data_IF_325655001132
#
_entry.id   IF_325655001132
#
_cell.length_a   1.000
_cell.length_b   1.000
_cell.length_c   1.000
_cell.angle_alpha   90.00
_cell.angle_beta   90.00
_cell.angle_gamma   90.00
#
_symmetry.space_group_name_H-M   'P 1'
#
loop_
_entity.id
_entity.type
_entity.pdbx_description
1 polymer ?
#
# COMPACT_ATOMS: atom_id res chain seq x y z
N UNK A 1 -46.02 48.93 15.14
CA UNK A 1 -45.30 48.18 14.32
C UNK A 1 -44.86 47.01 15.09
N UNK A 2 -45.66 45.74 15.18
CA UNK A 2 -45.06 44.70 15.97
C UNK A 2 -43.61 44.35 15.11
N UNK A 3 -42.54 43.93 16.08
CA UNK A 3 -41.05 43.89 15.33
C UNK A 3 -41.34 42.11 15.42
N UNK A 4 -41.45 41.73 13.77
CA UNK A 4 -41.81 40.66 13.78
C UNK A 4 -40.81 39.57 14.72
N UNK A 5 -40.75 38.81 15.21
CA UNK A 5 -39.85 37.35 15.86
C UNK A 5 -38.89 37.30 14.16
N UNK A 6 -37.66 37.39 14.99
CA UNK A 6 -36.41 36.55 14.64
C UNK A 6 -37.04 35.33 13.94
N UNK A 7 -37.60 34.42 13.95
CA UNK A 7 -37.37 33.49 13.30
C UNK A 7 -38.34 33.78 12.16
N UNK A 8 -39.67 34.06 12.42
CA UNK A 8 -40.30 34.53 11.18
C UNK A 8 -40.15 35.61 10.34
N UNK A 9 -38.89 36.17 11.00
CA UNK A 9 -38.18 36.98 9.68
C UNK A 9 -36.97 35.78 8.73
N UNK A 10 -36.59 35.44 9.77
CA UNK A 10 -35.66 33.94 9.22
C UNK A 10 -36.29 33.53 8.00
N UNK A 11 -37.41 32.67 8.44
CA UNK A 11 -38.58 31.83 7.60
C UNK A 11 -38.50 33.15 6.11
N UNK A 12 -39.32 34.12 6.37
CA UNK A 12 -39.33 35.21 4.80
C UNK A 12 -37.82 35.41 4.61
N UNK A 13 -36.88 35.61 5.25
CA UNK A 13 -35.41 35.63 4.68
C UNK A 13 -34.70 34.52 3.54
N UNK A 14 -35.36 33.26 4.27
CA UNK A 14 -34.96 31.99 3.71
C UNK A 14 -36.30 31.74 1.88
N UNK A 15 -36.91 32.46 2.12
CA UNK A 15 -37.83 32.16 1.18
C UNK A 15 -37.25 33.50 0.04
N UNK A 16 -36.81 34.24 0.99
CA UNK A 16 -36.66 35.45 -0.85
C UNK A 16 -34.61 35.69 -1.04
N UNK A 17 -33.95 34.28 -0.36
CA UNK A 17 -32.48 34.84 -0.84
C UNK A 17 -31.65 36.01 0.12
N UNK A 18 -32.67 36.39 1.21
CA UNK A 18 -31.97 37.49 2.23
C UNK A 18 -31.02 36.77 3.17
N UNK A 19 -29.43 36.64 3.15
CA UNK A 19 -28.65 35.86 3.98
C UNK A 19 -29.15 36.34 5.83
N UNK A 20 -28.88 37.93 5.73
CA UNK A 20 -28.43 38.42 7.16
C UNK A 20 -29.37 37.83 8.12
N UNK A 21 -31.08 37.77 8.07
CA UNK A 21 -31.62 37.51 8.89
C UNK A 21 -31.74 35.95 8.95
N UNK A 22 -31.23 35.18 8.01
CA UNK A 22 -30.89 33.58 8.26
C UNK A 22 -29.97 33.64 9.44
N UNK A 23 -28.75 33.98 9.17
CA UNK A 23 -27.52 33.92 10.16
C UNK A 23 -27.93 33.92 11.32
N UNK A 24 -28.72 34.81 11.72
CA UNK A 24 -29.18 35.13 13.18
C UNK A 24 -29.75 34.27 13.66
N UNK A 25 -30.53 33.19 13.58
CA UNK A 25 -31.00 31.88 13.74
C UNK A 25 -29.89 30.69 13.45
N UNK A 26 -28.98 30.45 13.13
CA UNK A 26 -27.98 29.80 12.77
C UNK A 26 -26.85 29.43 14.25
N UNK A 27 -27.15 28.15 14.61
CA UNK A 27 -26.17 28.16 15.54
C UNK A 27 -24.99 27.18 15.50
N UNK A 28 -24.66 26.28 14.45
CA UNK A 28 -23.96 25.59 14.27
C UNK A 28 -23.43 25.37 12.76
N UNK A 29 -21.97 25.54 12.25
CA UNK A 29 -21.68 25.52 11.06
C UNK A 29 -22.19 24.89 10.03
N UNK A 30 -23.01 23.72 10.06
CA UNK A 30 -24.01 23.40 9.03
C UNK A 30 -25.39 24.05 9.07
N UNK A 31 -25.76 25.11 9.54
CA UNK A 31 -26.71 25.56 9.62
C UNK A 31 -26.16 27.07 8.57
N UNK A 32 -24.62 27.79 9.22
CA UNK A 32 -24.47 28.48 8.36
C UNK A 32 -23.95 28.17 6.95
N UNK A 33 -23.17 27.15 6.88
CA UNK A 33 -23.49 26.24 5.04
C UNK A 33 -24.33 26.16 4.86
N UNK A 34 -25.53 25.96 5.30
CA UNK A 34 -26.59 26.07 4.54
C UNK A 34 -27.25 26.92 4.33
N UNK A 35 -27.32 27.83 5.06
CA UNK A 35 -27.76 29.28 4.61
C UNK A 35 -27.46 30.16 3.98
N UNK A 36 -25.75 29.93 3.52
CA UNK A 36 -25.05 30.67 2.78
C UNK A 36 -25.47 29.63 1.11
N UNK A 37 -25.43 28.43 1.13
CA UNK A 37 -25.62 27.87 0.06
C UNK A 37 -26.98 27.58 -0.67
N UNK A 38 -27.76 27.94 0.37
CA UNK A 38 -29.70 28.20 0.04
C UNK A 38 -29.63 29.72 -0.63
N UNK A 39 -29.16 30.70 0.02
CA UNK A 39 -28.69 32.26 -0.96
C UNK A 39 -28.17 31.98 -2.11
N UNK A 40 -27.24 31.57 -2.31
CA UNK A 40 -26.74 31.20 -3.37
C UNK A 40 -27.27 30.68 -4.75
N UNK A 41 -27.98 29.62 -4.37
CA UNK A 41 -28.85 28.79 -5.41
C UNK A 41 -29.60 29.40 -5.75
N UNK A 42 -30.69 30.48 -4.90
CA UNK A 42 -31.94 31.53 -5.08
C UNK A 42 -30.91 32.29 -5.92
N UNK A 43 -30.29 33.02 -5.87
CA UNK A 43 -29.04 33.93 -6.75
C UNK A 43 -28.82 33.44 -7.95
N UNK A 44 -28.55 31.74 -8.43
CA UNK A 44 -27.99 31.28 -9.84
C UNK A 44 -29.58 30.94 -10.67
N UNK A 45 -30.50 30.72 -9.42
CA UNK A 45 -31.51 30.61 -10.51
C UNK A 45 -32.85 31.34 -10.96
N UNK A 46 -32.42 32.91 -10.17
CA UNK A 46 -33.02 34.21 -10.06
C UNK A 46 -32.14 34.19 -11.86
N UNK A 47 -31.11 34.17 -11.75
CA UNK A 47 -29.95 34.72 -13.07
C UNK A 47 -30.36 34.13 -14.13
N UNK A 48 -30.44 33.10 -14.14
CA UNK A 48 -30.78 31.71 -14.85
C UNK A 48 -32.39 32.43 -15.26
N UNK A 49 -33.37 32.53 -14.19
CA UNK A 49 -34.75 33.24 -14.91
C UNK A 49 -34.50 34.50 -15.67
N UNK A 50 -33.48 34.97 -15.21
CA UNK A 50 -33.49 36.62 -15.92
C UNK A 50 -32.64 36.27 -17.20
N UNK A 51 -31.86 35.36 -17.60
CA UNK A 51 -30.86 35.32 -18.71
C UNK A 51 -32.08 34.79 -19.65
N UNK A 52 -32.97 33.67 -19.66
CA UNK A 52 -34.06 33.15 -20.03
C UNK A 52 -35.09 33.57 -20.66
N UNK A 53 -35.34 35.10 -20.21
CA UNK A 53 -36.62 35.71 -20.70
C UNK A 53 -37.56 35.95 -20.24
N UNK A 54 -37.72 34.84 -19.20
CA UNK A 54 -38.86 34.75 -18.13
C UNK A 54 -39.31 35.49 -17.57
N UNK A 55 -38.50 36.69 -17.09
CA UNK A 55 -38.53 37.75 -16.59
C UNK A 55 -39.62 39.17 -17.08
N UNK A 56 -40.67 38.79 -17.92
CA UNK A 56 -41.70 39.40 -18.23
C UNK A 56 -42.91 39.75 -17.69
N UNK A 57 -43.13 39.59 -16.69
CA UNK A 57 -44.70 38.99 -15.91
C UNK A 57 -44.46 39.61 -14.14
N UNK A 58 -43.30 39.94 -13.82
CA UNK A 58 -43.78 40.25 -12.11
C UNK A 58 -41.87 40.80 -11.98
N UNK A 59 -41.55 41.90 -11.85
CA UNK A 59 -40.37 42.42 -11.24
C UNK A 59 -40.66 43.96 -11.03
N UNK A 60 -41.10 44.32 -9.69
CA UNK A 60 -40.20 45.12 -9.06
C UNK A 60 -38.82 44.20 -8.59
N UNK A 61 -37.46 44.85 -9.55
CA UNK A 61 -36.71 44.82 -9.52
C UNK A 61 -36.30 44.99 -7.93
N UNK A 62 -35.94 43.86 -6.99
CA UNK A 62 -35.29 43.11 -5.60
C UNK A 62 -34.19 44.13 -5.87
N UNK A 63 -33.67 44.63 -4.72
CA UNK A 63 -32.70 45.72 -3.84
C UNK A 63 -31.61 45.11 -5.04
N UNK A 64 -30.67 46.11 -5.36
CA UNK A 64 -29.59 45.85 -6.14
C UNK A 64 -28.16 45.15 -4.80
N UNK A 65 -28.62 44.89 -3.42
CA UNK A 65 -27.92 44.10 -2.03
C UNK A 65 -28.10 43.21 -2.43
N UNK A 66 -29.27 42.69 -3.34
CA UNK A 66 -29.72 41.21 -3.58
C UNK A 66 -28.86 40.69 -4.89
N UNK A 67 -27.87 41.74 -5.71
CA UNK A 67 -27.72 41.31 -6.99
C UNK A 67 -26.28 41.04 -7.36
N UNK A 68 -25.83 41.85 -5.84
CA UNK A 68 -24.20 42.11 -6.33
C UNK A 68 -23.00 40.87 -5.88
N UNK A 69 -23.52 40.01 -4.90
CA UNK A 69 -23.06 38.93 -4.54
C UNK A 69 -22.83 38.09 -5.59
N UNK A 70 -21.79 37.63 -6.19
CA UNK A 70 -21.14 37.36 -6.76
C UNK A 70 -20.43 35.84 -5.81
N UNK A 71 -21.49 35.33 -5.74
CA UNK A 71 -21.25 33.79 -4.80
C UNK A 71 -20.59 32.63 -5.65
N UNK A 72 -19.56 32.35 -4.60
CA UNK A 72 -18.81 30.96 -5.45
C UNK A 72 -18.78 30.08 -3.96
N UNK A 73 -18.65 28.80 -4.57
CA UNK A 73 -18.57 27.98 -3.56
C UNK A 73 -16.97 28.31 -2.42
N UNK A 74 -16.18 28.71 -3.06
CA UNK A 74 -15.01 29.04 -2.05
C UNK A 74 -15.24 30.40 -1.62
N UNK A 75 -15.94 31.61 -1.81
CA UNK A 75 -16.34 32.15 -1.41
C UNK A 75 -17.24 32.17 -0.14
N UNK A 76 -18.15 30.84 -0.01
CA UNK A 76 -19.10 31.07 0.95
C UNK A 76 -18.25 30.35 1.87
N UNK A 77 -16.95 29.53 1.63
CA UNK A 77 -15.80 28.98 3.31
C UNK A 77 -15.24 30.11 3.97
N UNK A 78 -15.02 31.00 2.63
CA UNK A 78 -14.46 32.01 2.98
C UNK A 78 -14.92 33.35 3.96
N UNK A 79 -16.29 33.36 3.94
CA UNK A 79 -16.99 34.03 5.00
C UNK A 79 -17.65 33.24 6.60
N UNK A 80 -17.67 32.10 5.97
CA UNK A 80 -17.33 31.18 7.42
C UNK A 80 -16.00 31.09 8.20
N UNK A 81 -15.39 31.65 7.68
CA UNK A 81 -14.11 31.49 8.11
C UNK A 81 -13.79 33.35 8.67
N UNK A 82 -14.78 33.90 8.34
CA UNK A 82 -14.75 35.26 9.00
C UNK A 82 -15.87 35.64 9.47
N UNK A 83 -16.55 34.48 10.01
CA UNK A 83 -17.65 34.96 10.43
C UNK A 83 -17.70 35.33 12.07
N UNK A 84 -18.53 35.80 12.62
CA UNK A 84 -18.98 36.66 13.85
C UNK A 84 -19.50 35.38 14.91
N UNK A 85 -19.54 34.29 14.71
CA UNK A 85 -20.21 33.25 15.84
C UNK A 85 -18.45 32.74 16.09
N UNK A 86 -18.00 32.44 17.20
CA UNK A 86 -17.08 31.98 17.75
C UNK A 86 -17.17 30.47 17.87
N UNK A 87 -18.29 30.06 18.17
CA UNK A 87 -18.42 28.81 17.61
C UNK A 87 -18.28 28.23 16.37
N UNK A 88 -18.95 28.69 15.34
CA UNK A 88 -18.79 28.54 13.85
C UNK A 88 -17.27 28.34 13.52
N UNK A 89 -16.84 29.22 14.15
CA UNK A 89 -14.97 29.73 13.94
C UNK A 89 -14.23 28.63 14.50
N UNK A 90 -14.48 27.68 15.33
CA UNK A 90 -13.94 26.90 15.91
C UNK A 90 -14.68 25.23 15.40
N UNK A 91 -15.70 25.51 14.97
CA UNK A 91 -15.79 24.13 14.16
C UNK A 91 -15.57 23.92 12.91
N UNK A 92 -15.34 25.25 12.03
CA UNK A 92 -14.44 25.39 10.89
C UNK A 92 -12.94 24.62 11.06
N UNK A 93 -12.36 24.79 12.12
CA UNK A 93 -11.15 24.33 12.15
C UNK A 93 -11.19 22.57 12.87
N UNK A 94 -12.90 22.25 12.85
CA UNK A 94 -12.52 21.00 13.38
C UNK A 94 -11.97 20.12 12.14
N UNK A 95 -11.54 18.74 12.17
CA UNK A 95 -11.01 17.94 11.10
C UNK A 95 -12.04 17.46 10.37
N UNK A 96 -13.37 17.00 10.56
CA UNK A 96 -14.16 16.59 10.31
C UNK A 96 -15.20 17.73 9.23
N UNK A 97 -15.22 18.63 9.50
CA UNK A 97 -15.75 20.10 8.89
C UNK A 97 -14.44 20.53 7.72
N UNK A 98 -13.47 20.61 8.18
CA UNK A 98 -12.73 20.81 6.87
C UNK A 98 -12.12 19.72 5.93
N UNK A 99 -12.50 18.57 5.96
CA UNK A 99 -12.62 17.45 5.32
C UNK A 99 -14.08 17.64 4.15
N UNK A 100 -14.95 17.84 4.83
CA UNK A 100 -16.72 18.27 4.03
C UNK A 100 -16.28 19.50 3.39
N UNK A 101 -15.50 20.54 3.78
CA UNK A 101 -14.86 21.52 2.91
C UNK A 101 -14.90 21.37 1.80
N UNK A 102 -13.20 20.35 1.71
CA UNK A 102 -12.63 20.12 0.64
C UNK A 102 -13.80 19.41 -0.06
N UNK A 103 -14.27 18.50 -0.08
CA UNK A 103 -15.25 17.56 -0.61
C UNK A 103 -16.44 18.47 -1.02
N UNK A 104 -17.16 19.44 -0.70
CA UNK A 104 -17.95 20.21 -1.15
C UNK A 104 -17.20 21.12 -2.14
N UNK A 105 -15.72 21.13 -2.12
CA UNK A 105 -15.30 22.26 -3.07
C UNK A 105 -14.54 21.80 -3.92
N UNK A 106 -14.72 20.24 -3.95
CA UNK A 106 -14.25 19.39 -5.28
C UNK A 106 -12.53 19.50 -5.21
N UNK A 107 -11.98 20.03 -4.45
CA UNK A 107 -10.52 19.89 -3.92
C UNK A 107 -9.96 19.01 -3.84
N UNK A 108 -9.88 17.61 -4.57
CA UNK A 108 -9.23 16.52 -4.02
C UNK A 108 -7.70 16.40 -3.36
N UNK A 109 -7.21 17.23 -4.32
CA UNK A 109 -5.72 17.51 -3.56
C UNK A 109 -5.41 18.09 -2.45
N UNK A 110 -6.17 19.35 -1.84
CA UNK A 110 -6.48 19.86 -0.52
C UNK A 110 -6.68 18.69 0.49
N UNK A 111 -7.54 17.85 -0.06
CA UNK A 111 -8.71 16.82 0.56
C UNK A 111 -6.99 15.71 1.03
N UNK A 112 -6.71 15.44 0.23
CA UNK A 112 -5.44 14.39 0.16
C UNK A 112 -4.48 15.24 1.24
N UNK A 113 -3.94 15.98 0.97
CA UNK A 113 -2.94 16.95 2.16
C UNK A 113 -3.54 16.92 3.55
N UNK A 114 -4.89 17.23 3.52
CA UNK A 114 -5.62 17.44 4.87
C UNK A 114 -5.97 15.99 5.53
N UNK A 115 -6.08 15.05 4.82
CA UNK A 115 -5.90 13.50 5.10
C UNK A 115 -4.78 13.02 5.76
N UNK A 116 -3.51 13.34 5.17
CA UNK A 116 -2.10 12.75 5.35
C UNK A 116 -1.76 13.33 6.79
N UNK A 117 -2.32 14.69 7.42
CA UNK A 117 -2.05 15.47 8.34
C UNK A 117 -2.94 15.11 9.55
N UNK A 118 -3.93 14.15 9.32
CA UNK A 118 -4.79 13.54 10.59
C UNK A 118 -3.81 12.48 11.24
N UNK A 119 -3.70 12.23 12.11
CA UNK A 119 -2.91 11.60 12.73
C UNK A 119 -4.22 9.99 12.85
N UNK A 120 -3.29 8.66 12.70
CA UNK A 120 -4.05 7.84 12.93
C UNK A 120 -3.90 7.30 14.51
N UNK A 121 -3.90 8.10 15.47
CA UNK A 121 -3.86 8.05 16.75
C UNK A 121 -4.85 8.66 17.09
N UNK A 122 -5.75 10.05 16.39
CA UNK A 122 -6.76 11.06 16.61
C UNK A 122 -8.37 9.87 16.57
N UNK A 123 -9.22 10.66 17.36
CA UNK A 123 -10.30 9.62 18.16
C UNK A 123 -10.99 8.95 16.72
N UNK A 124 -11.02 7.61 17.22
CA UNK A 124 -12.14 6.61 16.39
C UNK A 124 -13.24 7.57 15.45
N UNK A 125 -13.74 8.37 16.11
CA UNK A 125 -14.95 9.25 15.49
C UNK A 125 -14.08 9.88 14.28
N UNK A 126 -13.44 10.39 13.83
CA UNK A 126 -13.18 11.22 13.19
C UNK A 126 -12.78 10.10 11.55
N UNK A 127 -11.98 9.01 12.29
CA UNK A 127 -12.07 8.32 10.92
C UNK A 127 -12.62 7.11 10.64
N UNK A 128 -14.20 7.06 11.59
CA UNK A 128 -15.30 6.91 10.60
C UNK A 128 -16.42 7.84 10.17
N UNK A 129 -16.01 9.20 10.81
CA UNK A 129 -16.61 10.78 9.55
C UNK A 129 -15.85 10.14 8.48
N UNK A 130 -14.50 10.58 7.98
CA UNK A 130 -14.00 9.99 7.36
C UNK A 130 -14.59 9.08 6.11
N UNK A 131 -14.77 8.05 6.28
CA UNK A 131 -15.41 6.99 5.75
C UNK A 131 -16.63 7.05 5.26
N UNK A 132 -17.63 8.01 5.82
CA UNK A 132 -19.03 8.05 5.55
C UNK A 132 -18.84 9.63 4.77
N UNK A 133 -17.74 10.48 5.14
CA UNK A 133 -17.79 11.54 3.80
C UNK A 133 -17.26 10.24 2.61
N UNK A 134 -16.04 9.61 1.87
CA UNK A 134 -16.01 8.93 0.69
C UNK A 134 -16.99 8.67 0.09
N UNK A 135 -17.87 7.74 1.38
CA UNK A 135 -19.13 6.98 0.52
C UNK A 135 -20.20 8.11 0.44
N UNK A 136 -20.72 9.04 0.56
CA UNK A 136 -21.35 10.27 0.98
C UNK A 136 -21.58 10.89 -0.49
N UNK A 137 -19.95 11.16 -1.07
CA UNK A 137 -19.75 12.43 -1.94
C UNK A 137 -19.38 11.35 -3.34
N UNK A 138 -20.03 10.32 -2.74
CA UNK A 138 -19.81 9.03 -4.61
C UNK A 138 -20.91 9.41 -5.39
N UNK A 139 -21.59 9.77 -4.80
CA UNK A 139 -23.57 10.01 -5.72
C UNK A 139 -23.70 10.86 -7.11
N UNK A 140 -22.44 11.57 -6.86
CA UNK A 140 -22.63 13.29 -8.05
C UNK A 140 -21.53 13.42 -9.01
N UNK A 141 -21.62 11.97 -10.09
CA UNK A 141 -20.64 12.70 -11.23
C UNK A 141 -19.12 12.72 -11.38
N UNK A 142 -18.38 12.91 -10.18
CA UNK A 142 -17.53 13.19 -9.76
C UNK A 142 -16.75 11.76 -9.53
N UNK A 143 -15.40 11.43 -9.73
CA UNK A 143 -14.47 10.49 -9.41
C UNK A 143 -14.81 10.30 -7.64
N UNK A 144 -15.05 8.88 -7.56
CA UNK A 144 -15.61 8.90 -6.18
C UNK A 144 -14.42 9.10 -5.47
N UNK A 145 -14.31 9.83 -4.10
CA UNK A 145 -13.15 9.84 -2.99
C UNK A 145 -12.66 9.25 -2.60
N UNK A 146 -11.31 8.47 -2.73
CA UNK A 146 -10.43 7.17 -2.40
C UNK A 146 -10.36 7.38 -1.08
N UNK A 147 -10.39 6.64 -0.07
CA UNK A 147 -9.50 6.50 1.11
C UNK A 147 -8.16 6.18 0.95
N UNK A 148 -7.75 5.42 0.16
CA UNK A 148 -6.90 5.07 -0.04
C UNK A 148 -5.14 5.83 0.57
N UNK A 149 -5.23 7.09 0.34
CA UNK A 149 -4.22 8.05 0.55
C UNK A 149 -4.40 8.12 2.01
N UNK A 150 -5.50 8.28 2.85
CA UNK A 150 -5.64 7.90 4.24
C UNK A 150 -4.76 6.15 5.05
N UNK A 151 -5.51 5.50 4.20
CA UNK A 151 -4.77 4.02 4.76
C UNK A 151 -3.60 3.80 4.73
N UNK A 152 -2.90 4.47 3.73
CA UNK A 152 -1.23 4.39 3.53
C UNK A 152 -0.55 5.47 4.44
N UNK A 153 -1.48 6.05 5.46
CA UNK A 153 -0.17 6.47 6.46
C UNK A 153 -0.78 5.87 7.71
N UNK A 154 -1.52 4.90 7.70
CA UNK A 154 -1.52 4.07 8.69
C UNK A 154 -0.35 2.95 8.65
N UNK A 155 0.97 3.26 9.30
CA UNK A 155 1.51 2.76 9.50
C UNK A 155 1.31 1.71 10.67
N UNK A 156 1.36 1.95 11.30
CA UNK A 156 0.84 1.11 12.94
C UNK A 156 0.17 0.06 12.63
N UNK A 157 0.72 -1.16 12.75
CA UNK A 157 -0.38 -2.81 12.41
C UNK A 157 -1.82 -3.14 13.78
N UNK A 158 -1.37 -2.43 15.04
CA UNK A 158 -2.46 -2.59 15.70
C UNK A 158 -4.24 -1.36 15.19
N UNK A 159 -3.86 -0.91 14.87
CA UNK A 159 -5.45 0.37 14.28
C UNK A 159 -5.58 -0.17 12.36
N UNK A 160 -4.74 -0.81 12.04
CA UNK A 160 -5.34 -1.45 10.58
C UNK A 160 -7.13 -1.94 10.93
N UNK A 161 -6.63 -3.17 11.46
CA UNK A 161 -8.31 -4.16 11.89
C UNK A 161 -9.33 -3.08 12.20
N UNK A 162 -8.92 -2.11 13.09
CA UNK A 162 -10.38 -0.72 13.39
C UNK A 162 -10.29 -0.23 12.32
N UNK A 163 -9.81 -0.13 11.75
CA UNK A 163 -9.85 1.22 10.55
C UNK A 163 -10.78 0.38 9.24
N UNK A 164 -10.26 -0.48 9.30
CA UNK A 164 -11.36 -1.80 8.11
C UNK A 164 -12.61 -1.99 8.60
N UNK A 165 -12.91 -2.13 9.77
CA UNK A 165 -14.23 -2.28 10.65
C UNK A 165 -15.14 -0.80 10.24
N UNK A 166 -14.32 0.39 10.33
CA UNK A 166 -14.69 1.09 10.29
C UNK A 166 -15.09 1.51 8.78
N UNK A 167 -14.45 0.88 7.97
CA UNK A 167 -14.80 1.24 6.38
C UNK A 167 -16.09 0.34 6.44
N UNK A 168 -15.90 -0.86 6.66
CA UNK A 168 -17.17 -1.83 6.69
C UNK A 168 -18.23 -1.44 7.18
N UNK A 169 -17.98 -0.56 8.51
CA UNK A 169 -19.35 -0.35 8.93
C UNK A 169 -20.06 1.43 7.90
N UNK A 170 -19.37 2.03 7.41
CA UNK A 170 -19.26 2.70 6.86
C UNK A 170 -20.36 2.31 5.04
N UNK A 171 -19.81 0.54 4.79
CA UNK A 171 -20.26 0.60 3.52
C UNK A 171 -19.41 0.47 2.78
N UNK A 172 -17.98 0.67 3.19
CA UNK A 172 -17.21 0.75 1.59
C UNK A 172 -16.97 -0.10 1.38
N UNK A 173 -16.46 -0.57 0.10
CA UNK A 173 -15.60 -2.04 -0.19
C UNK A 173 -14.16 -2.02 0.11
N UNK A 174 -14.54 -2.70 1.21
CA UNK A 174 -13.03 -2.87 1.64
C UNK A 174 -12.01 -3.87 0.84
N UNK A 175 -12.41 -4.43 -0.31
CA UNK A 175 -11.80 -5.52 -0.69
C UNK A 175 -11.04 -4.40 -2.14
N UNK A 176 -11.58 -3.82 -2.53
CA UNK A 176 -11.53 -2.55 -3.68
C UNK A 176 -10.73 -1.48 -3.30
N UNK A 177 -10.52 -1.00 -1.46
CA UNK A 177 -9.75 -0.34 -0.87
C UNK A 177 -8.62 -0.63 -0.97
N UNK A 178 -7.97 -1.68 -0.11
CA UNK A 178 -7.25 -2.49 0.13
C UNK A 178 -6.65 -2.99 -0.77
N UNK A 179 -6.85 -3.24 -1.95
CA UNK A 179 -6.07 -3.56 -3.57
C UNK A 179 -5.78 -2.10 -3.97
N UNK A 180 -6.42 -1.11 -3.89
CA UNK A 180 -5.92 0.13 -4.44
C UNK A 180 -4.66 0.39 -4.00
N UNK A 181 -4.56 0.72 -2.23
CA UNK A 181 -3.65 0.94 -1.75
C UNK A 181 -2.98 0.51 -2.01
N UNK A 182 -2.67 -0.97 -2.19
CA UNK A 182 -2.01 -1.73 -2.38
C UNK A 182 -0.69 -1.53 -3.76
N UNK A 183 -1.37 -1.28 -4.48
CA UNK A 183 -1.25 -0.75 -6.05
C UNK A 183 -0.76 0.54 -6.33
N UNK A 184 -1.25 1.32 -5.22
CA UNK A 184 -0.95 3.04 -5.36
C UNK A 184 0.36 2.96 -4.93
N UNK A 185 0.80 2.63 -3.68
CA UNK A 185 2.32 1.80 -3.34
C UNK A 185 3.12 1.47 -3.97
N UNK A 186 2.76 0.07 -4.62
CA UNK A 186 3.90 -0.13 -5.66
C UNK A 186 4.19 0.68 -6.89
N UNK A 187 3.31 1.10 -7.38
CA UNK A 187 3.49 2.18 -8.67
C UNK A 187 4.02 3.48 -8.25
N UNK A 188 4.28 3.90 -7.14
CA UNK A 188 4.62 5.48 -6.88
C UNK A 188 5.70 5.25 -6.80
N UNK A 189 7.00 4.23 -7.04
CA UNK A 189 8.84 3.85 -7.26
C UNK A 189 9.09 4.22 -8.65
N UNK A 190 7.92 4.14 -9.64
CA UNK A 190 8.49 4.03 -11.15
C UNK A 190 8.91 5.32 -11.64
N UNK A 191 9.00 6.47 -10.71
CA UNK A 191 9.43 7.37 -11.28
C UNK A 191 11.45 7.46 -10.74
N UNK A 192 11.83 6.32 -10.51
CA UNK A 192 13.08 5.88 -9.73
C UNK A 192 13.89 5.53 -10.93
N UNK A 193 12.69 3.94 -11.42
CA UNK A 193 13.55 2.95 -12.03
C UNK A 193 14.34 2.80 -13.45
N UNK A 194 14.19 4.26 -13.49
CA UNK A 194 15.05 4.62 -15.05
C UNK A 194 16.83 4.71 -14.86
N UNK A 195 17.30 4.56 -13.48
CA UNK A 195 18.78 4.14 -13.54
C UNK A 195 19.08 2.70 -13.77
N UNK A 196 19.74 2.23 -15.08
CA UNK A 196 20.21 1.11 -15.54
C UNK A 196 21.41 0.90 -14.41
N UNK A 197 21.38 0.17 -13.77
CA UNK A 197 22.45 -0.41 -12.54
C UNK A 197 24.00 0.19 -13.08
N UNK A 198 24.21 1.14 -12.56
CA UNK A 198 25.66 1.70 -12.60
C UNK A 198 25.92 -0.05 -12.34
N UNK A 199 27.20 -0.05 -12.81
CA UNK A 199 28.20 -1.10 -12.93
C UNK A 199 28.91 -0.61 -11.81
N UNK A 200 28.92 -0.62 -10.35
CA UNK A 200 30.09 0.46 -9.72
C UNK A 200 29.76 0.98 -8.32
N UNK A 201 28.97 -0.25 -7.50
CA UNK A 201 29.76 -1.12 -6.01
C UNK A 201 28.68 -2.31 -5.48
N UNK A 202 29.37 -3.31 -5.09
CA UNK A 202 28.89 -4.23 -4.92
C UNK A 202 28.68 -4.26 -3.63
N UNK A 203 28.08 -3.14 -3.10
CA UNK A 203 27.87 -3.16 -1.48
C UNK A 203 26.28 -3.46 -1.49
N UNK A 204 25.67 -4.70 -0.65
CA UNK A 204 24.54 -4.88 -0.24
C UNK A 204 23.86 -3.42 -0.33
N UNK A 205 22.84 -2.86 -0.77
CA UNK A 205 21.63 -2.02 -0.64
C UNK A 205 20.85 -2.37 0.32
N UNK A 206 21.12 -1.95 1.59
CA UNK A 206 19.92 -2.59 2.23
C UNK A 206 19.06 -2.61 2.79
N UNK A 207 18.01 -3.02 2.94
CA UNK A 207 16.43 -2.62 3.35
C UNK A 207 16.63 -1.17 3.71
N UNK A 208 15.41 -0.41 2.85
CA UNK A 208 15.75 0.55 3.10
C UNK A 208 13.93 0.55 4.02
N UNK A 209 14.38 1.72 5.04
CA UNK A 209 12.74 2.33 5.28
C UNK A 209 11.71 2.52 4.06
N UNK A 210 11.95 2.12 3.53
CA UNK A 210 10.51 3.10 2.02
C UNK A 210 10.39 1.17 1.37
N UNK A 211 11.38 0.48 1.74
CA UNK A 211 11.52 -1.10 1.10
C UNK A 211 10.50 -1.83 2.43
N UNK A 212 10.58 -1.90 3.77
CA UNK A 212 9.86 -1.40 4.64
C UNK A 212 8.16 -1.54 4.24
N UNK A 213 8.10 -0.28 4.36
CA UNK A 213 6.63 0.14 4.08
C UNK A 213 6.45 -0.64 2.78
N UNK A 214 6.28 -0.93 1.66
CA UNK A 214 6.25 -1.63 0.80
C UNK A 214 5.91 -3.30 1.16
N UNK A 215 6.69 -3.65 2.07
CA UNK A 215 6.73 -4.81 2.81
C UNK A 215 5.47 -4.58 3.73
N UNK A 216 5.15 -3.95 4.51
CA UNK A 216 4.29 -3.43 5.88
C UNK A 216 2.69 -3.25 4.76
N UNK A 217 2.73 -3.02 3.21
CA UNK A 217 1.19 -2.74 2.40
C UNK A 217 0.66 -4.52 2.08
N UNK A 218 1.01 -5.05 2.22
CA UNK A 218 0.64 -6.51 1.76
C UNK A 218 -0.22 -6.78 2.89
N UNK A 219 -0.21 -6.59 4.04
CA UNK A 219 -1.02 -6.60 5.42
C UNK A 219 -2.46 -6.48 5.47
N UNK A 220 -2.68 -5.66 4.35
CA UNK A 220 -3.89 -4.83 4.14
C UNK A 220 -4.33 -5.91 3.70
N UNK A 221 -3.81 -6.70 2.47
CA UNK A 221 -4.43 -7.92 1.77
C UNK A 221 -4.98 -9.24 2.41
N UNK A 222 -3.84 -9.11 3.58
CA UNK A 222 -3.70 -10.63 4.38
C UNK A 222 -5.66 -10.37 5.49
N UNK A 223 -5.61 -9.21 5.60
CA UNK A 223 -6.81 -9.31 6.67
C UNK A 223 -7.63 -10.13 6.19
N UNK A 224 -8.29 -9.99 4.94
CA UNK A 224 -9.39 -10.75 4.64
C UNK A 224 -9.03 -12.35 3.53
N UNK A 225 -9.39 -13.41 4.22
CA UNK A 225 -8.92 -14.58 3.62
C UNK A 225 -9.20 -15.04 2.20
N UNK A 226 -10.92 -13.89 2.09
CA UNK A 226 -11.01 -13.88 0.17
C UNK A 226 -10.32 -13.06 -1.00
N UNK A 227 -9.25 -12.30 -0.19
CA UNK A 227 -8.39 -11.60 -1.07
C UNK A 227 -6.79 -12.35 -0.97
N UNK A 228 -6.81 -13.69 -0.67
CA UNK A 228 -5.59 -14.59 -0.44
C UNK A 228 -4.89 -14.16 -2.29
N UNK A 229 -5.62 -14.95 -3.00
CA UNK A 229 -5.28 -14.52 -4.65
C UNK A 229 -4.68 -13.65 -4.75
N UNK A 230 -5.17 -12.15 -4.73
CA UNK A 230 -4.44 -10.80 -5.02
C UNK A 230 -3.26 -10.66 -3.79
N UNK A 231 -3.49 -11.09 -2.20
CA UNK A 231 -2.07 -10.96 -2.05
C UNK A 231 -1.22 -11.73 -2.24
N UNK A 232 -1.81 -12.93 -3.00
CA UNK A 232 -0.43 -13.84 -3.59
C UNK A 232 0.42 -12.65 -5.10
N UNK A 233 -0.67 -11.95 -5.39
CA UNK A 233 0.05 -11.41 -7.26
C UNK A 233 0.82 -10.48 -6.93
N UNK A 234 0.40 -9.86 -5.80
CA UNK A 234 1.45 -8.44 -5.56
C UNK A 234 1.83 -8.89 -4.71
N UNK A 235 2.34 -9.76 -3.48
CA UNK A 235 3.43 -10.37 -3.18
C UNK A 235 4.47 -10.47 -3.86
N UNK A 236 4.03 -11.43 -5.15
CA UNK A 236 4.92 -11.79 -6.17
C UNK A 236 5.43 -10.45 -6.84
N UNK A 237 4.56 -9.97 -7.15
CA UNK A 237 4.85 -8.37 -7.87
C UNK A 237 6.21 -7.54 -7.62
N UNK A 238 6.05 -6.92 -6.13
CA UNK A 238 7.00 -6.44 -5.02
C UNK A 238 8.45 -7.66 -5.22
N UNK A 239 8.02 -8.88 -4.39
CA UNK A 239 9.21 -9.74 -4.61
C UNK A 239 10.19 -9.52 -5.92
N UNK A 240 9.15 -10.17 -7.54
CA UNK A 240 10.25 -9.61 -8.51
C UNK A 240 11.00 -8.24 -8.69
N UNK A 241 10.20 -7.54 -8.03
CA UNK A 241 11.54 -5.95 -8.20
C UNK A 241 12.44 -5.96 -7.44
N UNK A 242 12.48 -6.51 -5.88
CA UNK A 242 13.00 -7.02 -5.11
C UNK A 242 14.47 -7.61 -5.57
N UNK A 243 13.63 -8.97 -6.36
CA UNK A 243 14.95 -9.84 -6.62
C UNK A 243 15.78 -9.37 -7.54
N UNK A 244 15.18 -8.84 -8.43
CA UNK A 244 15.75 -7.90 -9.65
C UNK A 244 16.87 -6.65 -8.94
N UNK A 245 16.39 -5.87 -7.98
CA UNK A 245 17.30 -5.12 -7.43
C UNK A 245 18.59 -5.99 -6.80
N UNK A 246 18.40 -7.01 -6.88
CA UNK A 246 19.47 -7.72 -5.53
C UNK A 246 18.78 -7.47 -4.09
N UNK A 247 18.21 -7.20 -3.85
CA UNK A 247 17.72 -6.97 -2.37
C UNK A 247 17.37 -8.47 -2.01
N UNK A 248 17.93 -9.36 -1.61
CA UNK A 248 17.72 -10.30 -1.10
C UNK A 248 16.50 -10.23 0.06
N UNK A 249 17.33 -9.79 1.46
CA UNK A 249 16.57 -9.57 3.00
C UNK A 249 15.16 -8.91 2.24
N UNK A 250 15.26 -8.14 1.02
CA UNK A 250 13.40 -7.11 1.66
C UNK A 250 12.60 -8.63 0.65
N UNK A 251 12.76 -9.06 -0.36
CA UNK A 251 12.50 -9.88 -1.05
C UNK A 251 12.17 -11.00 -0.12
N UNK A 252 13.00 -11.68 1.00
CA UNK A 252 12.44 -12.86 2.03
C UNK A 252 11.49 -12.15 2.97
N UNK A 253 11.85 -10.83 3.07
CA UNK A 253 11.21 -9.97 4.43
C UNK A 253 9.27 -9.95 3.29
N UNK A 254 9.44 -9.73 2.57
CA UNK A 254 7.79 -9.40 1.75
C UNK A 254 7.56 -11.19 1.43
N UNK A 255 8.15 -12.05 1.30
CA UNK A 255 7.60 -14.21 1.05
C UNK A 255 7.45 -14.38 1.90
N UNK A 256 7.75 -13.91 2.97
CA UNK A 256 7.49 -14.48 4.14
C UNK A 256 6.11 -14.42 5.16
N UNK A 257 5.71 -12.75 4.63
CA UNK A 257 4.55 -12.21 5.24
C UNK A 257 3.35 -13.53 4.76
N UNK A 258 3.48 -14.03 3.72
CA UNK A 258 2.66 -14.49 3.15
C UNK A 258 2.18 -16.10 3.53
N UNK A 259 1.01 -16.20 4.26
CA UNK A 259 1.28 -17.48 5.09
C UNK A 259 1.48 -18.63 4.40
N UNK A 260 1.88 -19.47 5.10
CA UNK A 260 1.99 -20.90 4.61
C UNK A 260 1.06 -21.84 4.18
N UNK A 261 0.85 -22.62 3.11
CA UNK A 261 -0.57 -22.76 2.37
C UNK A 261 -1.45 -21.80 1.93
N UNK A 262 -1.31 -20.90 0.96
CA UNK A 262 -1.43 -19.55 0.63
C UNK A 262 -1.77 -20.35 -0.76
N UNK A 263 -0.85 -21.17 -1.69
CA UNK A 263 -1.08 -21.53 -2.76
C UNK A 263 -2.77 -22.46 -2.46
N UNK A 264 -2.52 -23.66 -1.62
CA UNK A 264 -3.42 -24.67 -1.41
C UNK A 264 -4.80 -23.81 -1.01
N UNK A 265 -4.94 -22.65 -0.15
CA UNK A 265 -5.73 -22.02 0.20
C UNK A 265 -6.49 -21.37 -1.03
N UNK A 266 -5.81 -20.84 -2.03
CA UNK A 266 -6.12 -20.05 -3.22
C UNK A 266 -7.23 -21.51 -4.03
N UNK A 267 -6.60 -22.42 -4.37
CA UNK A 267 -6.78 -23.26 -5.63
C UNK A 267 -8.14 -23.97 -5.13
N UNK A 268 -8.37 -24.04 -3.21
CA UNK A 268 -9.44 -24.55 -2.53
C UNK A 268 -10.44 -23.65 -2.52
N UNK A 269 -10.22 -22.16 -2.66
CA UNK A 269 -11.13 -21.18 -2.46
C UNK A 269 -12.39 -21.49 -4.01
N UNK A 270 -11.19 -22.03 -5.22
CA UNK A 270 -12.61 -22.01 -6.51
C UNK A 270 -12.75 -22.89 -6.40
N UNK A 271 -12.09 -24.21 -5.72
CA UNK A 271 -13.26 -25.41 -6.01
C UNK A 271 -14.37 -25.99 -5.11
N UNK A 272 -14.41 -24.73 -4.12
CA UNK A 272 -16.02 -24.26 -3.19
C UNK A 272 -16.73 -23.73 -3.64
N UNK A 273 -16.52 -23.03 -4.59
CA UNK A 273 -17.41 -22.62 -5.60
C UNK A 273 -18.29 -22.40 -6.38
N UNK A 274 -17.66 -24.15 -6.72
CA UNK A 274 -18.52 -25.03 -7.75
C UNK A 274 -17.47 -24.82 -9.15
N UNK A 275 -16.02 -24.32 -9.49
CA UNK A 275 -15.65 -24.40 -10.49
C UNK A 275 -14.87 -24.84 -10.57
N UNK A 276 -14.16 -25.75 -11.70
CA UNK A 276 -13.39 -27.21 -11.60
C UNK A 276 -12.06 -26.28 -12.10
N UNK A 277 -11.72 -25.35 -12.31
CA UNK A 277 -10.72 -24.63 -12.79
C UNK A 277 -10.06 -23.16 -12.29
N UNK A 278 -9.15 -23.14 -11.72
CA UNK A 278 -8.89 -22.16 -11.14
C UNK A 278 -8.19 -21.07 -12.69
N UNK A 279 -8.94 -19.91 -12.12
CA UNK A 279 -8.34 -18.87 -13.29
C UNK A 279 -7.05 -18.74 -13.47
N UNK A 280 -6.98 -18.71 -15.10
CA UNK A 280 -5.33 -18.70 -15.56
C UNK A 280 -4.03 -17.60 -14.94
N UNK A 281 -4.75 -16.53 -14.59
CA UNK A 281 -4.30 -15.37 -13.75
C UNK A 281 -3.84 -16.30 -12.32
N UNK A 282 -4.50 -16.51 -11.75
CA UNK A 282 -4.00 -17.33 -10.29
C UNK A 282 -3.42 -18.21 -10.48
N UNK A 283 -3.83 -19.20 -11.58
CA UNK A 283 -2.83 -20.41 -11.37
C UNK A 283 -0.83 -19.88 -12.23
N UNK A 284 -1.04 -19.08 -12.59
CA UNK A 284 -0.06 -18.30 -13.39
C UNK A 284 0.58 -18.03 -12.27
N UNK A 285 -0.04 -17.31 -11.02
CA UNK A 285 0.23 -16.44 -9.86
C UNK A 285 1.18 -17.62 -8.45
N UNK A 286 0.12 -18.76 -8.81
CA UNK A 286 0.90 -19.93 -7.70
C UNK A 286 2.01 -20.85 -8.28
N UNK A 287 2.46 -20.65 -10.01
CA UNK A 287 3.19 -21.12 -10.08
C UNK A 287 4.44 -20.13 -9.48
N UNK A 288 4.55 -18.74 -10.03
CA UNK A 288 5.38 -17.50 -10.02
C UNK A 288 5.74 -17.63 -8.74
N UNK A 289 4.49 -17.91 -7.65
CA UNK A 289 4.90 -18.25 -5.98
C UNK A 289 5.72 -19.56 -5.67
N UNK A 290 5.90 -19.95 -6.62
CA UNK A 290 6.31 -21.67 -6.32
C UNK A 290 8.04 -21.58 -6.65
N UNK A 291 7.91 -20.87 -8.14
CA UNK A 291 9.08 -20.33 -8.25
C UNK A 291 10.43 -19.55 -8.29
N UNK A 292 9.62 -18.53 -7.11
CA UNK A 292 10.50 -17.38 -6.33
C UNK A 292 10.29 -18.41 -4.61
N UNK A 293 9.69 -19.17 -4.11
CA UNK A 293 10.11 -19.68 -3.48
C UNK A 293 11.55 -21.02 -3.33
N UNK A 294 11.59 -21.55 -4.55
CA UNK A 294 12.65 -22.37 -4.55
C UNK A 294 13.73 -21.67 -5.21
N UNK A 295 13.90 -20.34 -5.54
CA UNK A 295 15.05 -19.54 -5.95
C UNK A 295 15.43 -19.19 -4.54
N UNK A 296 14.65 -18.43 -3.42
CA UNK A 296 15.20 -18.22 -2.41
C UNK A 296 15.68 -19.34 -1.31
N UNK A 297 14.74 -20.17 -1.50
CA UNK A 297 15.50 -21.14 -0.48
C UNK A 297 16.83 -22.25 -1.22
N UNK A 298 17.43 -21.79 -2.58
CA UNK A 298 18.75 -22.05 -3.22
C UNK A 298 19.54 -20.56 -2.70
N UNK A 299 19.43 -20.30 -2.25
CA UNK A 299 20.20 -18.56 -2.07
C UNK A 299 20.47 -18.73 -0.56
N UNK A 300 19.24 -18.76 0.62
CA UNK A 300 19.48 -19.83 1.59
C UNK A 300 20.42 -21.00 1.86
N UNK A 301 20.64 -22.14 1.26
CA UNK A 301 20.87 -23.09 1.16
C UNK A 301 22.33 -22.74 0.97
N UNK A 302 22.87 -21.84 -0.24
CA UNK A 302 24.36 -21.22 -0.79
C UNK A 302 24.73 -20.43 0.40
N UNK A 303 24.11 -19.59 1.37
CA UNK A 303 24.35 -18.74 1.88
C UNK A 303 24.87 -19.52 3.67
N UNK A 304 24.44 -20.80 3.90
CA UNK A 304 24.71 -21.26 4.68
C UNK A 304 25.73 -22.32 4.28
N UNK A 305 25.90 -22.64 3.45
CA UNK A 305 27.06 -23.90 2.54
C UNK A 305 28.37 -22.68 2.59
N UNK A 306 27.72 -21.78 1.99
CA UNK A 306 29.28 -20.18 2.26
C UNK A 306 30.21 -19.72 2.89
N UNK A 307 28.97 -19.81 3.82
CA UNK A 307 29.25 -19.12 5.14
C UNK A 307 30.53 -20.48 6.19
N UNK A 308 29.97 -21.79 5.81
CA UNK A 308 30.80 -23.36 6.81
C UNK A 308 31.74 -22.91 5.87
N UNK A 309 31.96 -23.08 4.34
CA UNK A 309 32.74 -23.71 3.90
C UNK A 309 33.97 -22.25 3.49
N UNK A 310 33.62 -21.28 4.33
CA UNK A 310 34.77 -20.37 4.60
C UNK A 310 35.35 -20.44 5.54
N UNK A 311 34.29 -20.91 6.85
CA UNK A 311 34.91 -20.90 8.17
C UNK A 311 36.04 -21.99 8.66
N UNK A 312 37.22 -22.33 7.54
CA UNK A 312 37.74 -23.30 7.38
C UNK A 312 38.86 -23.21 8.69
N UNK A 313 39.19 -23.98 9.73
CA UNK A 313 39.44 -24.12 10.98
C UNK A 313 41.44 -24.07 10.60
N UNK A 314 42.24 -23.01 11.14
CA UNK A 314 43.43 -22.97 10.80
C UNK A 314 44.33 -24.24 11.28
N UNK A 315 45.32 -25.13 10.50
CA UNK A 315 45.79 -26.02 11.13
C UNK A 315 46.48 -25.72 12.58
N UNK A 316 46.73 -26.06 13.59
CA UNK A 316 47.34 -26.26 14.56
C UNK A 316 49.12 -25.76 14.09
N UNK A 317 49.43 -24.74 14.89
CA UNK A 317 50.95 -24.60 14.65
C UNK A 317 52.03 -25.59 15.30
N UNK A 318 53.04 -26.33 14.24
CA UNK A 318 53.80 -26.89 15.22
C UNK A 318 54.90 -26.05 15.73
N UNK A 319 54.18 -26.34 16.70
CA UNK A 319 55.40 -25.92 18.09
C UNK A 319 57.09 -25.95 18.24
N UNK A 320 57.95 -25.85 17.93
CA UNK A 320 59.60 -26.35 17.66
C UNK A 320 59.98 -26.46 19.38
N UNK A 321 60.14 -28.33 19.67
CA UNK A 321 61.18 -28.61 21.00
C UNK A 321 60.03 -27.99 22.17
N UNK A 322 59.56 -28.85 22.81
CA UNK A 322 59.14 -28.63 24.05
C UNK A 322 58.67 -30.24 25.03
N UNK A 323 59.02 -29.83 26.88
CA UNK A 323 59.50 -30.59 27.61
C UNK A 323 57.62 -32.02 27.07
N UNK A 324 58.07 -32.90 27.25
CA UNK A 324 56.89 -34.03 27.53
C UNK A 324 55.19 -33.35 27.34
N UNK A 325 54.91 -32.55 28.69
CA UNK A 325 53.66 -32.31 28.65
C UNK A 325 53.02 -31.40 27.63
N UNK A 326 53.68 -30.34 26.91
CA UNK A 326 53.64 -29.79 25.73
C UNK A 326 53.67 -30.70 25.00
N UNK A 327 54.24 -32.02 24.36
CA UNK A 327 54.20 -33.01 23.24
C UNK A 327 52.62 -32.97 23.31
N UNK A 328 52.27 -33.96 24.79
CA UNK A 328 51.16 -34.54 24.77
C UNK A 328 50.24 -33.37 24.57
N UNK A 329 50.37 -32.32 24.62
CA UNK A 329 49.15 -30.99 24.52
C UNK A 329 48.68 -30.91 23.01
N UNK A 330 50.18 -31.24 22.22
CA UNK A 330 50.03 -30.89 20.78
C UNK A 330 49.46 -32.25 20.26
N UNK A 331 49.74 -33.87 20.98
CA UNK A 331 49.13 -34.30 20.51
C UNK A 331 47.94 -34.94 20.46
N UNK A 332 46.88 -33.78 21.97
CA UNK A 332 45.58 -33.74 22.29
C UNK A 332 45.03 -32.79 21.23
N UNK A 333 45.81 -31.39 20.73
CA UNK A 333 44.80 -30.64 20.29
C UNK A 333 44.89 -30.97 18.71
N UNK A 334 46.39 -31.72 18.48
CA UNK A 334 46.17 -32.43 16.72
C UNK A 334 44.74 -33.50 16.53
N UNK A 335 44.53 -34.71 17.78
CA UNK A 335 43.63 -35.35 17.66
C UNK A 335 41.66 -34.27 17.60
N UNK A 336 41.98 -33.56 18.38
CA UNK A 336 41.02 -32.43 18.54
C UNK A 336 40.58 -32.07 17.49
N UNK A 337 41.77 -31.15 16.39
CA UNK A 337 41.71 -30.72 15.10
C UNK A 337 41.30 -31.82 14.20
N UNK A 338 41.87 -33.24 14.16
CA UNK A 338 41.66 -34.29 13.36
C UNK A 338 39.73 -34.52 13.34
N UNK A 339 39.11 -34.47 14.27
CA UNK A 339 37.99 -34.66 14.57
C UNK A 339 37.28 -33.60 14.19
N UNK A 340 37.29 -32.79 14.51
CA UNK A 340 36.79 -31.21 14.29
C UNK A 340 36.96 -31.09 12.53
N UNK A 341 37.93 -31.53 11.90
CA UNK A 341 37.68 -31.63 10.37
C UNK A 341 37.33 -32.44 9.89
N UNK A 342 37.22 -33.14 10.08
CA UNK A 342 36.23 -34.54 9.86
C UNK A 342 35.09 -34.37 9.73
N UNK A 343 34.34 -33.55 11.23
CA UNK A 343 33.21 -33.29 11.39
C UNK A 343 32.98 -32.29 10.82
N UNK A 344 33.53 -31.55 10.03
CA UNK A 344 33.27 -30.20 9.43
C UNK A 344 33.29 -30.69 7.62
N UNK A 345 34.20 -31.83 7.08
CA UNK A 345 33.80 -32.31 6.10
C UNK A 345 32.39 -32.94 6.07
N UNK A 346 32.65 -33.78 6.72
CA UNK A 346 30.99 -34.62 6.34
C UNK A 346 29.76 -33.28 6.85
N UNK A 347 29.52 -32.26 7.11
CA UNK A 347 28.42 -31.31 7.22
C UNK A 347 28.58 -30.61 5.42
N UNK A 348 29.83 -30.26 5.25
CA UNK A 348 29.95 -29.72 3.99
C UNK A 348 29.51 -30.49 2.77
N UNK A 349 29.62 -31.80 3.03
CA UNK A 349 29.10 -32.63 1.88
C UNK A 349 27.69 -32.56 2.20
N UNK A 350 26.72 -32.56 3.43
CA UNK A 350 25.31 -32.63 3.47
C UNK A 350 24.99 -31.45 2.98
N UNK A 351 25.70 -30.36 3.08
CA UNK A 351 25.30 -29.05 2.52
C UNK A 351 25.78 -28.78 1.01
N UNK A 352 26.52 -29.78 0.79
CA UNK A 352 26.85 -30.02 -1.29
C UNK A 352 25.80 -30.43 -1.68
N UNK A 353 25.26 -31.51 -0.62
CA UNK A 353 23.79 -32.15 -1.09
C UNK A 353 22.71 -31.25 -1.56
N UNK A 354 22.64 -30.86 -0.11
CA UNK A 354 21.26 -29.67 -0.26
C UNK A 354 21.54 -28.86 -0.96
N UNK A 355 22.37 -28.16 -1.23
CA UNK A 355 22.51 -26.87 -2.14
C UNK A 355 22.07 -27.13 -3.52
N UNK A 356 23.08 -28.55 -3.94
CA UNK A 356 22.64 -29.13 -5.26
C UNK A 356 21.34 -29.39 -5.93
N UNK A 357 20.55 -30.34 -5.01
CA UNK A 357 18.72 -30.17 -4.76
C UNK A 357 18.45 -29.16 -5.11
N UNK A 358 18.43 -27.92 -4.31
CA UNK A 358 17.65 -26.86 -4.06
C UNK A 358 18.12 -26.29 -6.06
N UNK A 359 19.48 -25.99 -6.25
CA UNK A 359 19.49 -25.43 -7.45
C UNK A 359 19.12 -26.17 -8.68
N UNK A 360 18.95 -27.72 -8.71
CA UNK A 360 18.15 -28.63 -9.08
C UNK A 360 17.16 -28.19 -9.81
N UNK A 361 16.23 -28.16 -8.24
CA UNK A 361 14.71 -27.18 -8.27
C UNK A 361 14.20 -25.92 -8.88
N UNK A 362 15.09 -24.98 -9.02
CA UNK A 362 14.94 -23.91 -9.67
C UNK A 362 15.12 -24.28 -11.15
N UNK A 363 16.53 -24.72 -11.57
CA UNK A 363 17.31 -24.99 -13.32
C UNK A 363 16.30 -26.07 -13.75
N UNK A 364 15.41 -27.32 -12.81
CA UNK A 364 14.50 -28.74 -13.84
C UNK A 364 13.12 -28.41 -13.31
N UNK A 365 12.59 -27.11 -12.92
CA UNK A 365 11.52 -26.61 -12.62
C UNK A 365 10.40 -27.38 -13.13
N UNK A 366 9.45 -27.81 -13.17
CA UNK A 366 7.90 -28.26 -13.89
C UNK A 366 7.85 -27.59 -15.02
N UNK A 367 7.67 -28.32 -16.29
CA UNK A 367 7.12 -27.63 -17.34
C UNK A 367 8.45 -26.86 -18.28
N UNK A 368 9.44 -26.97 -18.03
CA UNK A 368 10.43 -26.82 -18.81
C UNK A 368 10.84 -25.23 -19.21
N UNK A 369 10.67 -24.47 -18.02
CA UNK A 369 11.24 -23.11 -17.95
C UNK A 369 11.20 -22.46 -16.58
N UNK A 370 11.85 -22.34 -15.55
CA UNK A 370 11.91 -21.19 -14.79
C UNK A 370 10.96 -19.97 -14.61
N UNK A 371 10.08 -19.39 -14.10
CA UNK A 371 9.40 -18.67 -14.66
C UNK A 371 9.03 -18.37 -15.73
N UNK A 372 8.76 -19.58 -16.59
CA UNK A 372 7.85 -19.33 -17.89
C UNK A 372 6.29 -19.53 -17.52
N UNK A 373 5.59 -18.77 -18.63
CA UNK A 373 4.10 -18.59 -18.48
C UNK A 373 3.42 -20.00 -18.98
N UNK A 374 2.80 -20.57 -18.18
CA UNK A 374 1.52 -21.34 -18.49
C UNK A 374 0.28 -20.98 -19.78
N UNK A 375 -0.29 -19.98 -19.55
CA UNK A 375 -0.47 -19.03 -19.98
C UNK A 375 -0.87 -17.54 -20.51
N UNK A 376 -0.88 -16.80 -22.09
CA UNK A 376 -1.15 -15.40 -21.97
C UNK A 376 -1.53 -14.85 -21.23
N UNK A 377 -1.07 -13.96 -20.79
CA UNK A 377 -1.09 -12.61 -20.25
C UNK A 377 -2.43 -11.92 -20.79
N UNK A 378 -2.94 -11.49 -20.58
CA UNK A 378 -4.00 -10.02 -21.03
C UNK A 378 -2.57 -9.02 -21.26
N UNK A 379 -3.21 -8.42 -22.31
CA UNK A 379 -1.90 -7.12 -22.89
C UNK A 379 -1.43 -6.41 -22.12
N UNK A 380 -2.51 -5.64 -20.96
CA UNK A 380 -1.80 -5.02 -20.34
C UNK A 380 -0.82 -5.16 -18.95
N UNK A 381 -0.14 -6.41 -18.89
CA UNK A 381 0.89 -6.84 -18.19
C UNK A 381 2.10 -6.92 -18.78
N UNK A 382 2.77 -5.51 -19.56
CA UNK A 382 3.69 -5.56 -20.54
C UNK A 382 4.91 -5.55 -19.34
N UNK A 383 5.07 -4.88 -17.99
CA UNK A 383 5.72 -4.85 -17.18
C UNK A 383 6.11 -6.03 -16.43
N UNK A 384 5.31 -7.19 -15.60
CA UNK A 384 5.07 -8.19 -15.68
C UNK A 384 6.36 -8.94 -16.50
N UNK A 385 6.06 -9.23 -17.89
CA UNK A 385 6.52 -9.94 -18.94
C UNK A 385 8.10 -9.18 -18.93
N UNK A 386 8.38 -7.92 -18.99
CA UNK A 386 9.87 -7.64 -17.97
C UNK A 386 10.36 -8.06 -17.55
N UNK A 387 9.90 -7.48 -16.18
CA UNK A 387 10.23 -8.07 -14.89
C UNK A 387 11.01 -9.98 -15.26
N UNK A 388 9.92 -10.59 -15.64
CA UNK A 388 10.16 -12.15 -16.06
C UNK A 388 11.30 -12.44 -16.59
N UNK A 389 11.29 -11.80 -17.56
CA UNK A 389 12.57 -11.87 -18.94
C UNK A 389 13.76 -11.04 -17.72
N UNK A 390 13.80 -10.13 -17.34
CA UNK A 390 15.16 -9.84 -16.71
C UNK A 390 15.53 -10.97 -15.32
N UNK A 391 14.77 -11.62 -14.33
CA UNK A 391 15.00 -12.84 -13.97
C UNK A 391 15.54 -13.49 -14.14
N UNK A 392 15.01 -13.93 -15.33
CA UNK A 392 15.42 -15.26 -16.10
C UNK A 392 16.46 -15.28 -16.80
N UNK A 393 16.97 -14.10 -17.43
CA UNK A 393 18.53 -14.23 -17.27
C UNK A 393 19.51 -13.50 -16.59
N UNK A 394 19.16 -13.13 -15.52
CA UNK A 394 19.98 -13.03 -14.22
C UNK A 394 19.98 -14.23 -13.79
N UNK A 395 18.98 -14.96 -13.10
CA UNK A 395 19.14 -16.08 -11.68
C UNK A 395 19.90 -16.98 -12.21
N UNK A 396 19.51 -18.01 -13.62
CA UNK A 396 19.95 -19.30 -13.84
C UNK A 396 21.54 -19.15 -14.23
N UNK A 397 22.54 -18.10 -15.03
CA UNK A 397 23.58 -17.88 -14.97
C UNK A 397 23.98 -17.72 -13.56
N UNK A 398 23.88 -17.21 -12.30
CA UNK A 398 24.09 -17.14 -11.18
C UNK A 398 24.32 -18.25 -10.63
N UNK A 399 22.84 -19.22 -10.73
CA UNK A 399 22.54 -20.06 -9.49
C UNK A 399 23.81 -21.38 -10.25
N UNK A 400 23.87 -21.22 -11.74
CA UNK A 400 25.29 -22.45 -12.68
C UNK A 400 26.43 -21.78 -11.78
N UNK A 401 26.85 -20.61 -11.74
CA UNK A 401 28.20 -19.50 -10.61
C UNK A 401 28.20 -20.64 -9.78
N UNK A 402 27.12 -20.89 -9.21
CA UNK A 402 27.22 -20.80 -7.80
C UNK A 402 27.32 -22.23 -7.64
N UNK A 403 26.99 -22.89 -8.69
CA UNK A 403 26.73 -24.92 -8.62
C UNK A 403 28.12 -24.86 -8.76
N UNK A 404 28.76 -24.46 -9.40
CA UNK A 404 29.97 -24.36 -10.41
C UNK A 404 31.30 -24.36 -9.04
N UNK A 405 30.93 -23.27 -8.78
CA UNK A 405 31.74 -22.98 -7.71
C UNK A 405 31.61 -23.52 -6.38
N UNK A 406 30.60 -24.73 -5.97
CA UNK A 406 30.30 -25.31 -5.41
C UNK A 406 30.98 -27.08 -5.58
N UNK A 407 31.26 -27.65 -6.72
CA UNK A 407 31.56 -28.27 -7.51
C UNK A 407 33.03 -28.15 -7.10
N UNK A 408 33.80 -27.08 -7.53
CA UNK A 408 35.21 -26.95 -7.65
C UNK A 408 35.87 -26.99 -6.00
N UNK A 409 35.17 -26.55 -4.94
CA UNK A 409 35.36 -26.74 -3.68
C UNK A 409 35.45 -28.23 -2.73
N UNK A 410 34.56 -28.99 -3.28
CA UNK A 410 34.57 -30.15 -2.96
C UNK A 410 35.34 -31.28 -4.06
#
# INVERSE_FOLDING_TARGET
QEKMNHYERAICATLSGNLKPILVVCESWEDCVWAHFKVTVDSLVEKELMSSGMANKVAEMLPREYQEANWTMEKVFEELQASESKRVLEETKEHDHIIQKFAILGDLDGQTCTWRNISPDDHPSHTGNLFQVCKTSSPIGSQPLSPSPFLETVTQAEIRPRCLQLATDAGLDVAAITKLVVETVRERDESHCTHQPDAGDGNHQGTSNHDLKKTDIIDWLLFDPAHRAEALKQSNAITRKFLALQKQDAAEMVFSKVPEGSTKGVSHQWAGVGQTTVPAEDENAIREHLCIRAYLEAHEAFTEWFSHSSSAAQKPAPVPQVKFTEKVANEIRQKEYEVSTQFRLSRLDGLTVDLKERIYDVLLFVDGSWIAKLFQDSEQDSKRSHQMAVLGSLAPPRLVSLLLSACCRT
#
